data_IF_537412592224
#
_entry.id   IF_537412592224
#
_cell.length_a   1.000
_cell.length_b   1.000
_cell.length_c   1.000
_cell.angle_alpha   90.00
_cell.angle_beta   90.00
_cell.angle_gamma   90.00
#
_symmetry.space_group_name_H-M   'P 1'
#
loop_
_entity.id
_entity.type
_entity.pdbx_description
1 polymer ?
#
# COMPACT_ATOMS: atom_id res chain seq x y z
N UNK A 1 14.50 5.82 -8.08
CA UNK A 1 14.21 5.47 -10.01
C UNK A 1 12.48 6.12 -9.88
N UNK A 2 12.54 6.00 -11.25
CA UNK A 2 11.45 6.84 -11.73
C UNK A 2 10.49 6.04 -11.49
N UNK A 3 10.11 4.87 -11.22
CA UNK A 3 8.58 4.36 -10.91
C UNK A 3 8.70 5.04 -9.64
N UNK A 4 9.55 5.00 -8.62
CA UNK A 4 9.60 5.17 -6.95
C UNK A 4 8.72 6.74 -6.82
N UNK A 5 9.51 7.62 -7.99
CA UNK A 5 9.42 8.99 -7.88
C UNK A 5 7.87 9.17 -8.21
N UNK A 6 7.77 8.22 -9.36
CA UNK A 6 6.33 8.60 -9.75
C UNK A 6 4.94 8.16 -8.77
N UNK A 7 5.43 7.23 -8.22
CA UNK A 7 4.32 6.77 -6.75
C UNK A 7 4.47 8.25 -5.52
N UNK A 8 5.69 8.55 -5.33
CA UNK A 8 5.74 9.69 -4.62
C UNK A 8 5.17 10.66 -5.05
N UNK A 9 4.99 11.49 -6.42
CA UNK A 9 4.20 12.41 -7.15
C UNK A 9 2.53 12.38 -6.93
N UNK A 10 2.58 11.02 -7.28
CA UNK A 10 1.49 10.60 -7.62
C UNK A 10 0.59 10.69 -6.05
N UNK A 11 1.06 10.27 -5.05
CA UNK A 11 0.80 10.26 -3.46
C UNK A 11 0.42 12.22 -3.00
N UNK A 12 1.53 12.77 -3.35
CA UNK A 12 1.51 14.07 -2.88
C UNK A 12 0.34 14.78 -3.49
N UNK A 13 -0.16 14.25 -4.77
CA UNK A 13 -0.81 14.61 -5.69
C UNK A 13 -2.14 14.58 -4.44
N UNK A 14 -2.33 13.25 -4.69
CA UNK A 14 -3.97 12.79 -3.97
C UNK A 14 -3.91 13.24 -2.42
N UNK A 15 -2.74 13.53 -1.67
CA UNK A 15 -2.57 14.64 -0.39
C UNK A 15 -3.24 15.51 -0.30
N UNK A 16 -2.57 16.61 -1.42
CA UNK A 16 -2.95 17.71 -1.89
C UNK A 16 -4.69 17.80 -1.83
N UNK A 17 -5.33 17.20 -2.83
CA UNK A 17 -6.62 16.70 -3.20
C UNK A 17 -7.50 16.85 -1.85
N UNK A 18 -6.88 15.66 -1.30
CA UNK A 18 -7.73 15.61 0.29
C UNK A 18 -7.61 16.70 1.05
N UNK A 19 -6.23 17.33 1.20
CA UNK A 19 -6.60 18.52 2.23
C UNK A 19 -7.19 19.65 1.88
N UNK A 20 -7.39 20.18 0.03
CA UNK A 20 -8.06 20.96 -0.30
C UNK A 20 -9.57 20.77 0.08
N UNK A 21 -10.08 19.14 0.04
CA UNK A 21 -11.44 18.90 0.32
C UNK A 21 -11.84 19.23 1.88
N UNK A 22 -10.83 18.81 2.50
CA UNK A 22 -11.00 19.07 4.56
C UNK A 22 -10.77 20.60 4.55
N UNK A 23 -10.52 21.44 3.53
CA UNK A 23 -10.27 22.72 3.97
C UNK A 23 -11.87 23.21 4.29
N UNK A 24 -12.92 22.64 3.42
CA UNK A 24 -14.18 22.65 3.86
C UNK A 24 -15.48 22.03 4.53
N UNK A 25 -14.68 20.85 5.08
CA UNK A 25 -14.97 20.22 6.51
C UNK A 25 -14.31 20.46 7.78
N UNK A 26 -15.01 20.27 8.79
CA UNK A 26 -14.56 20.46 10.10
C UNK A 26 -13.61 18.64 9.93
N UNK A 27 -12.59 19.05 11.12
CA UNK A 27 -11.69 18.00 10.95
C UNK A 27 -12.24 16.98 11.76
N UNK A 28 -12.00 15.86 11.25
CA UNK A 28 -12.29 14.49 11.96
C UNK A 28 -11.40 14.29 13.42
N UNK A 29 -11.87 13.91 14.34
CA UNK A 29 -11.25 14.24 15.65
C UNK A 29 -10.56 12.91 15.94
N UNK A 30 -10.29 11.97 14.64
CA UNK A 30 -9.19 10.67 15.34
C UNK A 30 -7.85 10.83 15.29
N UNK A 31 -7.26 10.56 15.82
CA UNK A 31 -5.74 10.39 16.00
C UNK A 31 -4.78 10.05 14.82
N UNK A 32 -5.27 9.80 13.76
CA UNK A 32 -5.01 9.47 12.44
C UNK A 32 -4.11 7.99 12.28
N UNK A 33 -2.56 7.67 11.61
CA UNK A 33 -2.59 6.52 11.94
C UNK A 33 -1.87 5.99 13.05
N UNK A 34 -1.30 7.12 14.11
CA UNK A 34 -1.00 6.34 15.75
C UNK A 34 -1.99 5.80 16.10
N UNK A 35 -2.85 6.14 15.82
CA UNK A 35 -4.53 5.75 16.72
C UNK A 35 -4.52 3.86 15.88
N UNK A 36 -4.08 3.04 14.60
CA UNK A 36 -4.31 2.36 14.31
C UNK A 36 -3.02 1.21 14.58
N UNK A 37 -1.88 1.61 15.13
CA UNK A 37 -1.08 0.50 15.67
C UNK A 37 -1.52 -0.49 15.96
N UNK A 38 -1.17 -1.58 14.98
CA UNK A 38 -1.26 -2.77 15.35
C UNK A 38 -2.87 -3.59 15.20
N UNK A 39 -3.05 -2.80 14.77
CA UNK A 39 -4.94 -3.04 14.34
C UNK A 39 -4.97 -3.29 12.90
N UNK A 40 -4.21 -2.68 12.30
CA UNK A 40 -4.72 -3.15 10.58
C UNK A 40 -4.81 -4.56 10.47
N UNK A 41 -5.70 -5.26 9.25
CA UNK A 41 -6.10 -6.63 8.93
C UNK A 41 -4.50 -6.64 7.89
N UNK A 42 -4.18 -7.97 7.53
CA UNK A 42 -2.99 -8.13 6.42
C UNK A 42 -3.85 -8.14 5.53
N UNK A 43 -2.95 -7.64 4.10
CA UNK A 43 -3.67 -7.46 2.95
C UNK A 43 -3.47 -8.96 1.97
N UNK A 44 -2.68 -9.82 3.09
CA UNK A 44 -2.50 -11.40 2.17
C UNK A 44 -1.82 -11.70 3.60
N UNK A 45 -2.51 -13.72 2.87
CA UNK A 45 -1.96 -14.59 3.43
C UNK A 45 -1.08 -14.95 3.32
N UNK A 46 0.57 -14.97 3.96
CA UNK A 46 1.43 -15.73 3.27
C UNK A 46 2.77 -15.00 4.25
N UNK A 47 4.50 -15.20 3.46
CA UNK A 47 5.09 -15.27 4.89
C UNK A 47 5.66 -13.72 4.13
N UNK A 48 6.23 -12.50 5.23
CA UNK A 48 6.76 -11.36 4.35
C UNK A 48 8.42 -12.19 4.19
N UNK A 49 8.96 -11.57 2.94
CA UNK A 49 9.95 -12.37 2.03
C UNK A 49 11.03 -10.88 2.03
N UNK A 50 10.46 -9.71 2.46
CA UNK A 50 10.95 -8.47 2.41
C UNK A 50 10.51 -7.59 3.04
N UNK A 51 11.28 -6.73 3.72
CA UNK A 51 11.03 -5.53 4.79
C UNK A 51 11.40 -4.24 4.56
N UNK A 52 10.67 -3.65 5.09
CA UNK A 52 10.80 -1.92 4.75
C UNK A 52 12.22 -1.75 5.57
N UNK A 53 12.66 -0.37 5.34
CA UNK A 53 14.12 0.14 5.71
C UNK A 53 14.89 -0.43 4.61
N UNK A 54 16.16 0.16 5.41
CA UNK A 54 16.95 0.18 4.64
C UNK A 54 17.88 -1.16 5.04
N UNK A 55 18.52 -1.54 3.74
CA UNK A 55 19.37 -3.04 3.41
C UNK A 55 20.58 -3.45 3.30
N UNK A 56 21.33 -3.87 3.33
CA UNK A 56 22.71 -3.51 2.78
C UNK A 56 22.27 -4.60 1.79
N UNK A 57 23.24 -3.83 0.12
CA UNK A 57 22.96 -5.03 -0.91
C UNK A 57 24.13 -6.43 -0.65
N UNK A 58 23.44 -7.12 -1.26
CA UNK A 58 24.51 -8.43 -0.61
C UNK A 58 25.57 -8.28 -1.46
N UNK A 59 26.01 -8.02 -2.46
CA UNK A 59 26.87 -8.28 -3.79
C UNK A 59 27.59 -6.73 -3.53
N UNK A 60 27.37 -5.64 -3.15
CA UNK A 60 27.81 -4.16 -3.07
C UNK A 60 28.00 -3.81 -1.94
N UNK A 61 28.30 -2.55 -1.55
CA UNK A 61 28.83 -1.94 -0.45
C UNK A 61 28.22 -0.95 -0.29
N UNK A 62 26.67 -1.34 -0.69
CA UNK A 62 26.08 0.13 -0.66
C UNK A 62 25.00 -0.57 0.04
N UNK A 63 23.38 0.54 0.14
CA UNK A 63 22.35 0.05 0.77
C UNK A 63 21.20 0.48 -0.33
N UNK A 64 20.10 -0.42 0.11
CA UNK A 64 19.05 -0.53 -0.66
C UNK A 64 18.04 0.14 0.38
N UNK A 65 17.01 1.17 -0.06
CA UNK A 65 16.17 1.70 0.96
C UNK A 65 14.59 1.36 0.15
N UNK A 66 14.11 0.26 1.12
CA UNK A 66 12.78 -0.05 0.52
C UNK A 66 11.61 0.15 1.33
N UNK A 67 10.85 1.29 0.43
CA UNK A 67 9.65 1.68 0.73
C UNK A 67 8.25 0.80 1.38
N UNK A 68 8.41 -0.41 1.19
CA UNK A 68 7.42 -1.52 1.70
C UNK A 68 7.76 -2.73 2.25
N UNK A 69 6.56 -3.99 1.87
CA UNK A 69 7.01 -5.21 2.50
C UNK A 69 6.79 -5.57 1.59
N UNK A 70 7.21 -7.39 0.99
CA UNK A 70 6.77 -8.19 -0.06
C UNK A 70 6.39 -9.69 1.07
N UNK A 71 5.25 -9.76 0.76
CA UNK A 71 4.47 -11.06 1.60
C UNK A 71 4.03 -11.98 -0.24
N UNK A 72 4.80 -12.70 0.04
CA UNK A 72 4.76 -14.62 -0.65
C UNK A 72 3.18 -14.79 -0.40
N UNK A 73 2.53 -15.35 -1.48
CA UNK A 73 1.44 -16.00 -1.71
C UNK A 73 1.22 -16.90 -2.94
N UNK A 74 0.27 -17.72 -2.65
CA UNK A 74 0.29 -18.31 -3.66
C UNK A 74 -0.90 -17.47 -4.91
N UNK A 75 -0.64 -17.47 -6.49
CA UNK A 75 -1.19 -16.93 -6.78
C UNK A 75 -2.74 -17.08 -7.14
N UNK A 76 -3.40 -15.68 -7.36
CA UNK A 76 -4.97 -15.41 -7.09
C UNK A 76 -5.32 -15.54 -5.67
N UNK A 77 -4.20 -15.46 -5.06
CA UNK A 77 -5.06 -15.21 -3.45
C UNK A 77 -5.58 -13.94 -3.83
N UNK A 78 -6.27 -13.67 -2.44
CA UNK A 78 -7.14 -12.37 -2.35
C UNK A 78 -6.23 -11.38 -1.86
N UNK A 79 -6.10 -10.44 -2.39
CA UNK A 79 -5.58 -9.20 -1.70
C UNK A 79 -6.93 -8.58 -0.93
N UNK A 80 -6.80 -8.08 0.10
CA UNK A 80 -7.62 -7.36 1.22
C UNK A 80 -7.32 -6.08 1.62
N UNK A 81 -8.32 -5.06 1.69
CA UNK A 81 -7.94 -3.79 2.20
C UNK A 81 -7.60 -3.93 3.89
N UNK A 82 -6.47 -3.06 4.18
CA UNK A 82 -6.11 -3.44 5.35
C UNK A 82 -6.38 -2.75 6.88
N UNK A 83 -8.07 -1.61 5.93
CA UNK A 83 -8.45 -0.87 6.76
C UNK A 83 -9.72 -0.08 5.79
N UNK A 84 -10.93 -0.07 6.22
CA UNK A 84 -11.79 0.72 5.17
C UNK A 84 -11.23 1.70 4.73
N UNK A 85 -11.74 2.46 3.31
CA UNK A 85 -11.81 3.38 2.95
C UNK A 85 -12.10 3.46 1.33
N UNK A 86 -11.44 4.49 1.04
CA UNK A 86 -12.11 4.32 -0.46
C UNK A 86 -10.93 4.47 -1.54
N UNK A 87 -11.11 3.78 -2.98
CA UNK A 87 -9.94 3.62 -3.75
C UNK A 87 -9.71 4.94 -4.58
N UNK A 88 -8.47 5.20 -4.42
CA UNK A 88 -8.19 6.33 -5.52
C UNK A 88 -7.23 6.22 -6.60
N UNK A 89 -6.98 4.71 -7.02
CA UNK A 89 -6.16 4.28 -7.65
C UNK A 89 -6.39 2.76 -8.24
N UNK A 90 -6.61 2.42 -9.15
CA UNK A 90 -6.57 0.99 -9.72
C UNK A 90 -6.67 0.73 -11.18
N UNK A 91 -4.86 0.57 -11.40
CA UNK A 91 -4.20 0.56 -12.89
C UNK A 91 -2.93 0.17 -13.01
N UNK A 92 -2.38 -0.15 -14.07
CA UNK A 92 -1.04 -0.19 -14.42
C UNK A 92 -0.71 1.01 -13.73
N UNK A 93 0.59 0.22 -13.00
CA UNK A 93 1.62 1.57 -12.79
C UNK A 93 3.46 0.71 -13.16
N UNK A 94 4.12 1.61 -13.86
CA UNK A 94 5.28 1.12 -14.41
C UNK A 94 6.63 0.78 -13.03
N UNK A 95 7.03 -0.60 -13.09
CA UNK A 95 7.74 -0.37 -12.17
C UNK A 95 7.13 -1.69 -10.59
N UNK A 96 5.13 -1.37 -11.41
CA UNK A 96 5.21 -1.97 -10.01
C UNK A 96 3.26 -2.96 -10.50
N UNK A 97 3.83 -2.98 -11.75
CA UNK A 97 2.53 -3.73 -12.17
C UNK A 97 1.22 -3.06 -12.00
N UNK A 98 -0.23 -3.96 -11.94
CA UNK A 98 -1.65 -3.55 -11.85
C UNK A 98 -1.51 -3.00 -9.79
N UNK A 99 -1.75 -2.25 -9.53
CA UNK A 99 -1.56 -1.13 -8.66
C UNK A 99 -3.05 -0.90 -8.14
N UNK A 100 -3.23 -0.76 -6.58
CA UNK A 100 -4.67 -0.74 -5.92
C UNK A 100 -4.19 0.48 -4.55
N UNK A 101 -4.56 1.63 -5.05
CA UNK A 101 -4.34 2.74 -3.74
C UNK A 101 -5.38 2.77 -3.20
N UNK A 102 -5.41 2.52 -1.71
CA UNK A 102 -6.76 3.24 -1.11
C UNK A 102 -5.98 4.46 0.06
N UNK A 103 -7.45 5.44 0.17
CA UNK A 103 -7.54 6.66 0.75
C UNK A 103 -8.09 5.93 2.07
N UNK A 104 -7.45 6.22 3.16
CA UNK A 104 -8.20 5.59 4.58
C UNK A 104 -8.86 7.05 5.29
N UNK A 105 -8.47 8.01 5.20
CA UNK A 105 -8.51 9.51 5.27
C UNK A 105 -7.83 9.43 6.10
N UNK A 106 -7.67 11.08 7.03
CA UNK A 106 -6.82 11.04 7.93
C UNK A 106 -5.14 11.45 7.48
N UNK A 107 -5.03 11.03 5.90
CA UNK A 107 -3.46 11.53 5.64
C UNK A 107 -2.79 9.53 5.68
N UNK A 108 -3.87 8.58 5.56
CA UNK A 108 -3.49 7.09 5.90
C UNK A 108 -3.94 7.05 4.48
N UNK A 109 -2.57 6.31 3.90
CA UNK A 109 -3.03 5.36 2.43
C UNK A 109 -1.93 4.40 2.71
N UNK A 110 -2.95 3.42 1.68
CA UNK A 110 -2.50 1.98 1.39
C UNK A 110 -2.04 1.63 0.35
N UNK A 111 -1.01 0.56 -0.41
CA UNK A 111 -0.84 0.40 -1.94
C UNK A 111 -0.49 -0.72 -1.75
N UNK A 112 -1.17 -1.62 -3.02
CA UNK A 112 -1.22 -2.92 -3.01
C UNK A 112 -0.42 -3.08 -4.69
N UNK A 113 0.50 -3.95 -4.41
CA UNK A 113 1.09 -4.07 -6.04
C UNK A 113 1.47 -5.33 -6.76
N UNK A 114 1.68 -5.41 -7.84
CA UNK A 114 1.99 -6.79 -7.80
C UNK A 114 0.62 -7.66 -8.07
N UNK A 115 -0.34 -6.88 -8.46
CA UNK A 115 -1.54 -7.83 -8.72
C UNK A 115 -1.70 -8.48 -10.00
N UNK A 116 -2.46 -9.77 -10.02
CA UNK A 116 -2.78 -10.21 -11.31
C UNK A 116 -3.94 -9.73 -11.72
N UNK A 117 -5.26 -9.38 -10.77
CA UNK A 117 -6.12 -8.90 -11.23
C UNK A 117 -6.74 -7.50 -10.30
N UNK A 118 -7.49 -6.76 -10.41
CA UNK A 118 -7.78 -5.84 -9.69
C UNK A 118 -9.53 -5.83 -9.74
N UNK A 119 -9.86 -6.28 -8.25
CA UNK A 119 -11.60 -6.65 -8.62
C UNK A 119 -12.64 -5.05 -7.72
N UNK A 120 -11.79 -3.66 -7.53
CA UNK A 120 -12.43 -2.84 -7.70
C UNK A 120 -12.04 -2.05 -8.48
N UNK A 121 -12.72 -1.06 -8.72
CA UNK A 121 -12.69 0.48 -9.36
C UNK A 121 -12.39 1.70 -8.24
N UNK A 122 -11.75 2.80 -8.93
CA UNK A 122 -11.54 4.25 -9.05
C UNK A 122 -13.48 4.54 -7.78
N UNK A 123 -12.96 5.10 -6.51
CA UNK A 123 -14.19 5.67 -6.34
C UNK A 123 -14.71 4.84 -5.35
N UNK A 124 -14.98 3.54 -5.95
CA UNK A 124 -15.30 2.18 -4.01
C UNK A 124 -15.07 3.02 -3.51
N UNK A 125 -15.85 2.79 -2.66
CA UNK A 125 -16.22 2.42 -0.64
C UNK A 125 -15.68 1.02 -0.85
N UNK A 126 -14.77 0.66 0.54
CA UNK A 126 -14.55 -0.71 0.48
C UNK A 126 -14.51 -0.73 1.59
N UNK A 127 -14.91 -2.26 2.48
CA UNK A 127 -14.77 -2.50 4.26
C UNK A 127 -13.36 -3.11 4.09
N UNK A 128 -12.85 -2.94 6.04
CA UNK A 128 -11.70 -3.68 6.39
C UNK A 128 -12.12 -4.91 6.17
N UNK A 129 -11.25 -5.51 5.47
CA UNK A 129 -10.99 -6.85 4.83
C UNK A 129 -11.40 -7.33 3.68
N UNK A 130 -12.12 -6.20 2.91
CA UNK A 130 -12.96 -6.55 1.85
C UNK A 130 -11.79 -6.74 0.58
N UNK A 131 -12.13 -7.51 0.03
CA UNK A 131 -10.87 -8.19 -1.43
C UNK A 131 -11.13 -7.18 -2.35
N UNK A 132 -10.14 -6.82 -2.60
CA UNK A 132 -9.89 -5.52 -3.68
C UNK A 132 -9.31 -6.22 -4.95
N UNK A 133 -8.29 -7.24 -4.78
CA UNK A 133 -7.54 -7.48 -6.29
C UNK A 133 -6.70 -9.08 -5.50
N UNK A 134 -6.49 -9.54 -6.71
CA UNK A 134 -5.54 -10.90 -6.38
C UNK A 134 -4.28 -11.14 -6.84
N UNK A 135 -3.62 -11.96 -5.74
CA UNK A 135 -2.14 -11.77 -6.25
C UNK A 135 -1.31 -12.29 -7.36
N UNK A 136 -0.50 -12.20 -7.86
CA UNK A 136 0.35 -12.68 -9.24
C UNK A 136 1.75 -12.04 -9.14
N UNK A 137 2.60 -12.16 -10.54
CA UNK A 137 3.65 -11.60 -10.34
C UNK A 137 3.44 -10.01 -11.85
N UNK A 138 2.85 -9.38 -11.89
CA UNK A 138 2.52 -8.26 -13.19
C UNK A 138 3.64 -7.81 -12.64
N UNK A 139 4.52 -7.48 -11.65
CA UNK A 139 5.64 -6.95 -11.12
C UNK A 139 6.60 -7.04 -11.75
N UNK A 140 7.08 -8.34 -12.33
CA UNK A 140 7.41 -9.27 -13.08
C UNK A 140 9.04 -9.43 -11.94
N UNK A 141 8.41 -9.82 -10.77
CA UNK A 141 9.89 -9.99 -9.85
C UNK A 141 10.29 -11.54 -9.97
N UNK A 142 9.59 -12.64 -10.89
CA UNK A 142 9.76 -13.86 -10.80
C UNK A 142 8.94 -14.67 -9.95
N UNK A 143 8.36 -14.17 -8.91
CA UNK A 143 7.59 -14.93 -7.80
C UNK A 143 6.30 -13.80 -7.52
N UNK A 144 4.97 -15.12 -7.21
CA UNK A 144 3.75 -14.41 -6.42
C UNK A 144 3.95 -13.49 -5.31
N UNK A 145 4.15 -12.29 -5.55
CA UNK A 145 3.93 -11.73 -4.33
C UNK A 145 3.50 -10.17 -4.28
N UNK A 146 2.54 -10.13 -3.14
CA UNK A 146 2.07 -9.04 -2.73
C UNK A 146 3.13 -7.48 -2.36
N UNK A 147 3.49 -6.80 -2.78
CA UNK A 147 4.31 -5.48 -2.80
C UNK A 147 3.32 -4.53 -1.59
N UNK A 148 3.81 -4.04 -0.35
CA UNK A 148 2.45 -3.73 0.14
C UNK A 148 3.17 -2.28 0.76
N UNK A 149 2.71 -1.17 0.59
CA UNK A 149 3.17 0.13 1.35
C UNK A 149 2.13 0.83 2.19
N UNK A 150 2.31 1.17 3.09
CA UNK A 150 1.44 1.89 4.22
C UNK A 150 2.28 3.61 4.51
N UNK A 151 1.28 4.27 4.27
CA UNK A 151 1.57 6.12 3.87
C UNK A 151 1.10 6.79 4.85
N UNK A 152 1.85 7.41 5.53
CA UNK A 152 1.29 8.40 6.23
C UNK A 152 1.98 9.89 5.24
N UNK A 153 0.62 10.67 4.70
CA UNK A 153 0.78 11.61 3.70
C UNK A 153 1.35 10.71 2.95
N UNK A 154 2.37 11.51 1.87
CA UNK A 154 3.94 10.89 0.69
C UNK A 154 4.60 10.04 1.86
N UNK A 155 4.27 10.19 2.82
CA UNK A 155 5.82 9.39 3.42
C UNK A 155 5.63 7.87 3.87
N UNK A 156 6.35 7.21 3.19
CA UNK A 156 5.95 5.60 3.68
C UNK A 156 6.54 5.06 5.09
N UNK A 157 5.70 4.65 5.84
CA UNK A 157 6.54 3.80 7.27
C UNK A 157 6.13 1.82 7.28
N UNK A 158 6.50 1.63 8.17
CA UNK A 158 6.89 0.73 8.07
C UNK A 158 5.84 -0.36 8.44
N UNK A 159 5.49 -0.56 7.56
CA UNK A 159 3.27 -1.67 7.56
C UNK A 159 3.40 -2.80 8.39
N UNK A 160 5.14 -3.23 9.35
CA UNK A 160 4.25 -4.34 10.69
C UNK A 160 4.55 -3.67 11.70
N UNK A 161 4.47 -2.33 11.75
CA UNK A 161 4.22 -1.85 12.89
C UNK A 161 2.95 -1.48 13.11
N UNK A 162 2.21 -1.87 11.69
CA UNK A 162 0.63 -1.34 12.15
C UNK A 162 -0.07 -2.41 12.08
N UNK A 163 0.33 -3.57 11.28
CA UNK A 163 -0.55 -4.70 11.05
C UNK A 163 -0.46 -5.49 12.60
N UNK A 164 -1.22 -5.90 12.41
CA UNK A 164 -2.10 -6.62 13.84
C UNK A 164 -0.71 -8.13 13.57
N UNK A 165 -0.77 -8.70 15.19
CA UNK A 165 -0.01 -9.48 15.27
C UNK A 165 -0.64 -10.69 14.89
N UNK A 166 0.04 -12.11 14.21
CA UNK A 166 -0.28 -13.23 13.52
C UNK A 166 -0.10 -14.36 14.67
#
# INVERSE_FOLDING_TARGET
>A
ERSANRVDSLLKELETRRRAALATRPPSATGGLRALRGTLLWPTEGQVVSYFGRQKHPTFNTYIQRKGIEIRAAEGSNIRSVLAGQVVYADWLKGYGLVIIMDHANGVFSLYAHASKILTSVGARIEAGEAIGETGDTGMTGENTLYFELREGAEPVDPLVWLSKR
#
